data_IF_970248167212
#
_entry.id   IF_970248167212
#
_cell.length_a   1.000
_cell.length_b   1.000
_cell.length_c   1.000
_cell.angle_alpha   90.00
_cell.angle_beta   90.00
_cell.angle_gamma   90.00
#
_symmetry.space_group_name_H-M   'P 1'
#
loop_
_entity.id
_entity.type
_entity.pdbx_description
1 polymer ?
#
# COMPACT_ATOMS: atom_id res chain seq x y z
N UNK A 1 -9.88 11.88 21.50
CA UNK A 1 -8.95 12.42 20.51
C UNK A 1 -9.72 13.91 20.83
N UNK A 2 -9.23 15.30 20.19
CA UNK A 2 -9.96 16.45 20.07
C UNK A 2 -10.23 16.45 18.27
N UNK A 3 -11.72 16.45 18.01
CA UNK A 3 -12.28 16.80 16.89
C UNK A 3 -11.19 17.71 15.79
N UNK A 4 -10.51 18.50 16.09
CA UNK A 4 -8.87 19.14 15.72
C UNK A 4 -8.78 18.38 15.01
N UNK A 5 -7.97 17.48 16.01
CA UNK A 5 -6.64 16.35 15.58
C UNK A 5 -7.26 15.26 14.50
N UNK A 6 -8.41 15.09 14.85
CA UNK A 6 -8.82 13.64 14.03
C UNK A 6 -9.49 14.35 12.83
N UNK A 7 -9.36 15.93 12.53
CA UNK A 7 -9.30 16.28 11.21
C UNK A 7 -8.08 16.79 10.57
N UNK A 8 -7.49 16.78 11.42
CA UNK A 8 -6.28 16.91 10.75
C UNK A 8 -5.48 15.42 9.92
N UNK A 9 -5.44 14.46 11.12
CA UNK A 9 -5.35 13.46 10.77
C UNK A 9 -5.50 12.85 9.43
N UNK A 10 -6.93 13.16 8.87
CA UNK A 10 -7.51 12.78 8.25
C UNK A 10 -7.24 13.58 7.00
N UNK A 11 -7.05 14.87 7.17
CA UNK A 11 -6.89 15.87 5.82
C UNK A 11 -5.38 15.86 5.73
N UNK A 12 -4.48 15.60 6.56
CA UNK A 12 -3.10 15.34 6.11
C UNK A 12 -3.12 14.03 5.52
N UNK A 13 -3.23 12.56 6.01
CA UNK A 13 -3.43 11.20 5.28
C UNK A 13 -3.68 11.74 3.91
N UNK A 14 -5.13 11.76 3.90
CA UNK A 14 -5.62 12.32 2.71
C UNK A 14 -4.89 12.57 1.49
N UNK A 15 -4.39 13.99 1.95
CA UNK A 15 -3.44 14.75 1.17
C UNK A 15 -2.08 14.14 0.49
N UNK A 16 -1.62 13.19 1.71
CA UNK A 16 -0.09 12.56 1.07
C UNK A 16 -0.79 10.88 0.21
N UNK A 17 -1.56 10.31 0.20
CA UNK A 17 -2.16 9.69 -0.30
C UNK A 17 -2.24 9.81 -1.97
N UNK A 18 -3.14 10.77 -1.66
CA UNK A 18 -3.59 11.68 -3.27
C UNK A 18 -2.04 12.15 -4.04
N UNK A 19 -1.28 12.70 -3.09
CA UNK A 19 0.04 13.27 -3.45
C UNK A 19 0.69 11.93 -4.33
N UNK A 20 1.16 11.09 -3.03
CA UNK A 20 1.58 9.65 -3.62
C UNK A 20 1.17 9.49 -4.81
N UNK A 21 -0.38 9.30 -4.76
CA UNK A 21 -0.83 8.66 -6.13
C UNK A 21 -0.88 9.58 -7.47
N UNK A 22 -1.07 10.55 -7.88
CA UNK A 22 -0.32 11.50 -8.40
C UNK A 22 1.08 11.89 -9.06
N UNK A 23 2.18 11.53 -7.80
CA UNK A 23 3.53 11.34 -8.64
C UNK A 23 3.36 10.13 -8.77
N UNK A 24 3.43 9.02 -8.65
CA UNK A 24 3.27 7.85 -9.10
C UNK A 24 2.80 7.42 -10.28
N UNK A 25 1.37 8.59 -10.88
CA UNK A 25 0.97 8.61 -11.90
C UNK A 25 1.62 8.96 -12.99
N UNK A 26 3.03 10.17 -12.75
CA UNK A 26 3.77 10.05 -13.70
C UNK A 26 4.50 9.02 -14.77
N UNK A 27 4.56 8.20 -14.00
CA UNK A 27 5.67 6.98 -13.82
C UNK A 27 4.71 5.63 -14.82
N UNK A 28 3.09 6.08 -14.86
CA UNK A 28 2.82 4.53 -15.25
C UNK A 28 2.39 4.34 -16.71
N UNK A 29 3.17 5.12 -17.56
CA UNK A 29 3.16 4.89 -18.90
C UNK A 29 4.47 4.14 -19.03
N UNK A 30 5.78 4.58 -18.25
CA UNK A 30 6.88 4.06 -18.48
C UNK A 30 6.77 2.64 -17.70
N UNK A 31 6.26 2.53 -16.29
CA UNK A 31 5.81 1.38 -16.50
C UNK A 31 5.04 -0.08 -17.42
N UNK A 32 4.09 0.54 -17.89
CA UNK A 32 3.41 -0.27 -19.01
C UNK A 32 4.17 -0.67 -20.22
N UNK A 33 5.16 0.59 -21.03
CA UNK A 33 5.99 -0.03 -21.76
C UNK A 33 7.07 -0.86 -21.11
N UNK A 34 7.58 -0.98 -20.42
CA UNK A 34 8.59 -1.85 -19.60
C UNK A 34 7.88 -2.90 -19.13
N UNK A 35 6.70 -3.12 -18.67
CA UNK A 35 5.75 -4.99 -19.04
C UNK A 35 5.15 -5.38 -20.41
N UNK A 36 5.65 -4.08 -21.27
CA UNK A 36 5.05 -4.99 -22.61
C UNK A 36 6.60 -5.00 -22.88
N UNK A 37 7.96 -4.79 -22.92
CA UNK A 37 8.89 -5.08 -23.27
C UNK A 37 9.28 -6.87 -22.54
N UNK A 38 8.41 -6.99 -21.56
CA UNK A 38 9.47 -7.96 -20.70
C UNK A 38 8.32 -9.58 -21.09
N UNK A 39 8.13 -9.86 -21.90
CA UNK A 39 6.98 -10.35 -22.70
C UNK A 39 7.61 -12.16 -22.73
N UNK A 40 6.81 -12.39 -21.55
CA UNK A 40 7.74 -13.86 -20.93
C UNK A 40 6.18 -14.53 -20.61
N UNK A 41 6.34 -16.30 -20.70
CA UNK A 41 5.16 -17.01 -20.50
C UNK A 41 4.87 -16.99 -19.09
N UNK A 42 6.04 -16.60 -18.09
CA UNK A 42 5.19 -17.30 -16.95
C UNK A 42 4.70 -15.95 -16.15
N UNK A 43 4.88 -14.69 -16.47
CA UNK A 43 4.49 -13.31 -16.63
C UNK A 43 2.94 -13.33 -16.75
N UNK A 44 1.93 -13.95 -17.97
CA UNK A 44 1.16 -14.03 -18.50
C UNK A 44 0.58 -15.49 -17.38
N UNK A 45 0.71 -16.51 -16.83
CA UNK A 45 0.39 -17.13 -16.15
C UNK A 45 0.18 -16.85 -15.06
N UNK A 46 0.86 -15.76 -14.03
CA UNK A 46 0.93 -15.47 -12.89
C UNK A 46 -0.31 -14.46 -13.15
N UNK A 47 -0.65 -13.42 -14.09
CA UNK A 47 -1.48 -12.51 -14.39
C UNK A 47 -2.89 -13.16 -14.78
N UNK A 48 -2.79 -14.49 -14.97
CA UNK A 48 -4.50 -15.34 -14.93
C UNK A 48 -4.19 -15.98 -13.99
N UNK A 49 -3.37 -16.31 -12.96
CA UNK A 49 -3.76 -16.90 -12.24
C UNK A 49 -4.40 -15.83 -10.55
N UNK A 50 -4.15 -14.70 -10.79
CA UNK A 50 -4.33 -13.57 -9.59
C UNK A 50 -5.73 -12.97 -10.40
N UNK A 51 -5.67 -12.96 -11.93
CA UNK A 51 -7.26 -12.24 -12.09
C UNK A 51 -8.20 -13.08 -11.48
N UNK A 52 -7.91 -15.04 -11.48
CA UNK A 52 -9.00 -16.07 -10.63
C UNK A 52 -9.24 -15.34 -9.31
N UNK A 53 -7.95 -15.53 -8.89
CA UNK A 53 -8.12 -15.00 -7.21
C UNK A 53 -8.73 -13.76 -7.04
N UNK A 54 -8.45 -12.68 -8.16
CA UNK A 54 -9.18 -11.88 -7.43
C UNK A 54 -10.64 -11.21 -8.10
N UNK A 55 -11.02 -12.39 -8.73
CA UNK A 55 -12.58 -12.25 -9.21
C UNK A 55 -13.55 -12.16 -8.19
N UNK A 56 -14.67 -11.32 -8.57
CA UNK A 56 -15.43 -11.53 -7.46
C UNK A 56 -16.03 -12.44 -6.64
N UNK A 57 -16.41 -13.60 -8.03
CA UNK A 57 -17.18 -14.26 -7.64
C UNK A 57 -16.39 -15.85 -6.67
N UNK A 58 -15.03 -15.81 -7.46
CA UNK A 58 -13.97 -16.37 -6.43
C UNK A 58 -13.95 -16.14 -4.74
N UNK A 59 -14.11 -14.62 -4.73
CA UNK A 59 -13.85 -13.73 -2.93
C UNK A 59 -15.18 -14.18 -2.47
N UNK A 60 -16.52 -14.12 -3.66
CA UNK A 60 -17.67 -14.44 -2.76
C UNK A 60 -17.51 -16.11 -2.30
N UNK A 61 -17.30 -16.83 -3.16
CA UNK A 61 -17.75 -18.57 -2.84
C UNK A 61 -16.26 -18.73 -1.96
N UNK A 62 -15.25 -17.52 -1.94
CA UNK A 62 -14.32 -18.06 -0.68
C UNK A 62 -14.61 -18.00 0.49
N UNK A 63 -15.70 -16.37 0.56
CA UNK A 63 -16.57 -16.48 1.56
C UNK A 63 -17.58 -17.18 2.56
N UNK A 64 -18.42 -18.02 1.35
CA UNK A 64 -19.28 -18.62 1.77
C UNK A 64 -18.65 -19.52 2.12
N UNK A 65 -17.50 -20.34 1.54
CA UNK A 65 -16.93 -21.75 1.58
C UNK A 65 -16.52 -21.10 3.70
N UNK A 66 -16.00 -20.05 3.80
CA UNK A 66 -15.40 -19.80 5.67
C UNK A 66 -16.83 -19.83 6.12
N UNK A 67 -17.94 -19.59 5.53
CA UNK A 67 -19.40 -19.38 6.60
C UNK A 67 -20.01 -20.75 6.69
N UNK A 68 -19.76 -21.21 5.63
CA UNK A 68 -20.29 -22.68 5.51
C UNK A 68 -19.87 -23.57 6.69
N UNK A 69 -18.26 -24.05 6.58
CA UNK A 69 -17.48 -24.19 7.44
C UNK A 69 -17.43 -24.05 8.94
N UNK A 70 -18.14 -22.67 9.27
CA UNK A 70 -18.14 -22.29 10.27
C UNK A 70 -19.65 -22.25 10.86
N UNK A 71 -20.29 -22.78 9.80
CA UNK A 71 -21.53 -23.62 10.21
C UNK A 71 -22.31 -24.42 10.77
N UNK A 72 -21.24 -25.22 10.01
CA UNK A 72 -20.98 -26.83 10.12
C UNK A 72 -20.23 -26.92 11.43
N UNK A 73 -18.96 -26.50 11.79
CA UNK A 73 -18.26 -26.22 13.20
C UNK A 73 -18.87 -25.77 14.30
N UNK A 74 -19.98 -24.54 14.13
CA UNK A 74 -21.10 -24.32 14.99
C UNK A 74 -19.57 -23.21 15.56
N UNK A 75 -18.68 -22.58 14.63
CA UNK A 75 -17.66 -21.36 15.41
C UNK A 75 -18.79 -19.94 14.26
N UNK A 76 -18.40 -19.56 15.42
CA UNK A 76 -19.11 -18.18 14.97
C UNK A 76 -18.02 -16.89 14.68
N UNK A 77 -16.89 -17.37 14.97
CA UNK A 77 -15.97 -16.70 13.99
C UNK A 77 -15.49 -17.05 12.58
N UNK A 78 -15.60 -18.02 12.23
CA UNK A 78 -15.79 -18.52 10.85
C UNK A 78 -17.02 -18.12 10.01
N UNK A 79 -17.86 -18.12 10.67
CA UNK A 79 -19.25 -17.34 10.52
C UNK A 79 -19.47 -16.57 9.47
N UNK A 80 -18.89 -15.24 10.86
CA UNK A 80 -18.67 -13.57 10.64
C UNK A 80 -17.85 -13.36 10.38
N UNK A 81 -16.77 -14.20 9.79
CA UNK A 81 -15.40 -13.26 9.26
C UNK A 81 -16.18 -13.81 7.28
N UNK A 82 -16.78 -15.17 7.30
CA UNK A 82 -17.24 -15.16 5.62
C UNK A 82 -18.62 -14.22 5.60
N UNK A 83 -19.71 -14.01 6.44
CA UNK A 83 -20.37 -12.24 5.97
C UNK A 83 -19.94 -11.02 6.42
N UNK A 84 -18.93 -11.27 6.94
CA UNK A 84 -18.50 -9.33 7.07
C UNK A 84 -17.65 -9.36 5.26
N UNK A 85 -16.87 -10.71 4.99
CA UNK A 85 -16.44 -10.72 3.80
C UNK A 85 -16.85 -10.44 2.81
N UNK A 86 -18.28 -10.99 2.69
CA UNK A 86 -19.14 -10.68 1.21
C UNK A 86 -19.51 -9.34 1.48
N UNK A 87 -19.63 -8.74 2.91
CA UNK A 87 -20.43 -7.45 2.94
C UNK A 87 -19.30 -6.30 2.43
N UNK A 88 -18.13 -6.63 2.78
CA UNK A 88 -16.68 -6.13 3.00
C UNK A 88 -16.32 -5.70 1.29
N UNK A 89 -16.70 -7.07 0.75
CA UNK A 89 -16.52 -7.33 -0.86
C UNK A 89 -17.41 -5.98 -1.42
N UNK A 90 -19.25 -6.65 -1.16
CA UNK A 90 -20.02 -6.08 -2.02
C UNK A 90 -19.60 -3.84 -1.51
N UNK A 91 -19.51 -3.75 -0.65
CA UNK A 91 -19.19 -2.06 -0.33
C UNK A 91 -17.96 -1.43 -1.02
N UNK A 92 -16.50 -2.52 -1.48
CA UNK A 92 -15.90 -2.31 -1.95
C UNK A 92 -16.43 -1.95 -3.58
N UNK A 93 -17.04 -3.42 -4.00
CA UNK A 93 -17.49 -3.17 -5.15
C UNK A 93 -18.45 -2.47 -6.23
N UNK A 94 -19.33 -1.47 -4.65
CA UNK A 94 -19.67 -0.14 -5.18
C UNK A 94 -19.35 1.06 -5.00
N UNK A 95 -17.88 1.19 -4.40
CA UNK A 95 -17.66 1.89 -4.22
C UNK A 95 -16.92 2.55 -5.34
N UNK A 96 -16.01 1.11 -6.11
CA UNK A 96 -15.13 1.50 -7.19
C UNK A 96 -15.90 1.76 -8.31
N UNK A 97 -17.08 0.91 -8.35
CA UNK A 97 -18.18 1.26 -9.37
C UNK A 97 -18.53 2.93 -9.25
N UNK A 98 -19.01 3.51 -8.38
CA UNK A 98 -18.94 4.84 -8.42
C UNK A 98 -17.83 5.66 -9.10
N UNK A 99 -16.63 5.35 -8.23
CA UNK A 99 -15.58 6.03 -8.82
C UNK A 99 -15.19 6.03 -10.02
N UNK A 100 -15.23 4.69 -10.71
CA UNK A 100 -14.37 4.62 -12.26
C UNK A 100 -15.77 5.42 -13.13
N UNK A 101 -17.06 5.26 -12.84
CA UNK A 101 -17.99 6.38 -13.34
C UNK A 101 -18.07 7.89 -13.65
N UNK A 102 -17.11 8.41 -12.45
CA UNK A 102 -16.82 9.98 -12.11
C UNK A 102 -15.27 9.95 -12.59
N UNK A 103 -14.39 9.05 -12.75
CA UNK A 103 -12.83 9.69 -12.91
C UNK A 103 -13.07 9.31 -14.65
N UNK A 104 -13.12 8.22 -15.30
CA UNK A 104 -13.49 7.58 -16.68
C UNK A 104 -11.75 7.48 -17.02
N UNK A 105 -11.16 7.34 -16.19
CA UNK A 105 -10.10 6.61 -16.07
C UNK A 105 -9.95 5.65 -17.83
N UNK A 106 -9.41 6.03 -18.71
CA UNK A 106 -8.51 4.56 -19.64
C UNK A 106 -7.84 3.32 -19.30
N UNK A 107 -7.55 2.32 -19.45
CA UNK A 107 -6.96 1.10 -19.40
C UNK A 107 -5.47 1.11 -19.85
N UNK A 108 -4.64 0.60 -19.65
CA UNK A 108 -3.49 0.69 -20.36
C UNK A 108 -3.38 0.04 -21.67
N UNK A 109 -4.27 -1.28 -21.51
CA UNK A 109 -4.31 -1.66 -22.84
C UNK A 109 -5.05 -0.62 -24.46
N UNK A 110 -5.88 0.26 -23.90
CA UNK A 110 -5.94 0.93 -25.28
C UNK A 110 -5.65 1.94 -25.11
N UNK A 111 -4.10 2.25 -24.15
CA UNK A 111 -3.80 3.67 -24.49
C UNK A 111 -2.75 3.64 -25.49
N UNK A 112 -2.82 4.56 -26.54
CA UNK A 112 -1.85 4.44 -27.70
C UNK A 112 -0.95 5.84 -27.63
N UNK A 113 -1.32 6.82 -27.15
CA UNK A 113 -1.12 8.56 -27.07
C UNK A 113 -1.28 9.03 -25.39
N UNK A 114 -0.15 9.50 -25.01
CA UNK A 114 0.23 10.28 -23.34
C UNK A 114 -1.12 11.45 -22.98
N UNK A 115 -2.17 11.60 -23.95
CA UNK A 115 -3.05 12.38 -23.18
C UNK A 115 -4.55 11.32 -23.04
N UNK A 116 -4.89 11.59 -21.73
CA UNK A 116 -6.13 11.45 -21.29
C UNK A 116 -6.97 12.03 -20.97
N UNK A 117 -7.75 11.85 -21.45
CA UNK A 117 -8.83 12.23 -21.44
C UNK A 117 -9.76 11.87 -20.67
N UNK A 118 -10.05 12.68 -19.41
CA UNK A 118 -10.86 12.34 -17.87
C UNK A 118 -12.18 12.99 -17.69
N UNK A 119 -12.92 12.15 -17.18
CA UNK A 119 -14.51 12.89 -17.23
C UNK A 119 -15.75 11.53 -16.96
N UNK A 120 -16.45 11.88 -16.33
CA UNK A 120 -17.81 11.27 -16.29
C UNK A 120 -18.03 10.19 -17.25
N UNK A 121 -17.86 9.09 -17.11
CA UNK A 121 -18.49 8.08 -18.20
C UNK A 121 -18.78 6.59 -18.38
N UNK A 122 -19.56 6.13 -19.19
CA UNK A 122 -19.50 4.91 -18.85
C UNK A 122 -19.62 3.38 -20.19
N UNK A 123 -18.60 4.38 -20.96
CA UNK A 123 -18.34 3.14 -21.80
C UNK A 123 -17.35 2.47 -21.51
N UNK A 124 -17.34 1.58 -21.81
CA UNK A 124 -16.55 0.11 -21.69
C UNK A 124 -14.84 0.74 -22.40
N UNK A 125 -14.02 0.94 -21.34
CA UNK A 125 -12.57 1.38 -22.02
C UNK A 125 -12.29 2.62 -20.99
N UNK A 126 -12.91 2.68 -19.94
CA UNK A 126 -12.63 4.28 -19.26
C UNK A 126 -13.13 3.72 -17.50
N UNK A 127 -12.94 2.42 -17.15
CA UNK A 127 -12.91 2.11 -16.05
C UNK A 127 -11.71 1.58 -15.61
N UNK A 128 -10.81 2.06 -15.22
CA UNK A 128 -9.36 1.82 -14.66
C UNK A 128 -8.91 2.06 -13.35
N UNK A 129 -9.14 3.53 -13.06
CA UNK A 129 -9.26 3.89 -11.97
C UNK A 129 -10.29 3.75 -11.20
N UNK A 130 -10.49 3.14 -9.71
CA UNK A 130 -9.69 2.07 -8.82
C UNK A 130 -9.72 0.67 -9.48
N UNK A 131 -8.73 0.22 -9.51
CA UNK A 131 -8.87 -1.65 -9.56
C UNK A 131 -9.94 -2.05 -9.09
N UNK A 132 -10.63 -3.10 -9.50
CA UNK A 132 -11.98 -3.34 -8.50
C UNK A 132 -11.61 -4.80 -8.16
N UNK A 133 -10.43 -5.59 -8.78
CA UNK A 133 -9.80 -6.53 -8.75
C UNK A 133 -8.60 -6.70 -6.93
N UNK A 134 -7.88 -5.21 -7.16
CA UNK A 134 -7.49 -4.88 -5.71
C UNK A 134 -8.24 -4.47 -4.82
N UNK A 135 -9.20 -3.20 -4.96
CA UNK A 135 -10.20 -2.95 -3.87
C UNK A 135 -11.03 -4.17 -3.34
N UNK A 136 -11.63 -5.13 -3.87
CA UNK A 136 -12.04 -6.52 -3.37
C UNK A 136 -11.00 -7.04 -2.49
N UNK A 137 -10.17 -7.49 -3.18
CA UNK A 137 -9.07 -8.69 -2.10
C UNK A 137 -8.54 -7.74 -1.11
N UNK A 138 -8.46 -6.63 -1.11
CA UNK A 138 -7.44 -5.91 0.27
C UNK A 138 -8.85 -5.59 1.34
N UNK A 139 -10.06 -5.69 0.69
CA UNK A 139 -11.39 -5.50 2.09
C UNK A 139 -11.59 -7.16 2.18
N UNK A 140 -11.42 -8.38 1.53
CA UNK A 140 -11.70 -9.24 1.96
C UNK A 140 -10.71 -9.67 3.11
N UNK A 141 -9.50 -9.52 2.54
CA UNK A 141 -8.07 -9.13 3.25
C UNK A 141 -7.93 -8.87 4.76
N UNK A 142 -8.46 -7.29 4.38
CA UNK A 142 -8.49 -6.68 5.92
C UNK A 142 -9.63 -6.97 7.35
N UNK A 143 -10.75 -7.68 6.62
CA UNK A 143 -11.79 -8.30 7.17
C UNK A 143 -11.18 -9.86 7.70
N UNK A 144 -10.54 -10.89 6.96
CA UNK A 144 -9.91 -12.23 7.29
C UNK A 144 -8.68 -11.52 7.94
N UNK A 145 -7.47 -10.46 8.39
CA UNK A 145 -6.83 -10.32 8.76
C UNK A 145 -7.34 -10.16 10.25
N UNK A 146 -8.76 -9.53 10.99
CA UNK A 146 -8.77 -9.03 12.01
C UNK A 146 -9.82 -10.27 12.76
N UNK A 147 -10.07 -10.63 12.02
CA UNK A 147 -10.28 -12.76 12.39
C UNK A 147 -9.54 -13.61 12.75
N UNK A 148 -8.35 -13.74 11.99
CA UNK A 148 -7.44 -14.77 11.76
C UNK A 148 -5.92 -13.87 11.47
N UNK A 149 -5.55 -13.35 12.67
CA UNK A 149 -4.61 -12.32 13.24
C UNK A 149 -3.18 -12.82 13.18
N UNK A 150 -3.28 -14.74 12.84
CA UNK A 150 -1.46 -15.44 12.61
C UNK A 150 -1.44 -15.40 10.60
N UNK A 151 -2.58 -15.22 10.27
CA UNK A 151 -2.82 -15.16 9.09
C UNK A 151 -2.61 -14.13 8.12
N UNK A 152 -2.16 -12.85 9.14
CA UNK A 152 -2.29 -11.46 8.24
C UNK A 152 -1.35 -11.51 6.82
N UNK A 153 -0.34 -12.05 6.86
CA UNK A 153 0.73 -11.85 5.85
C UNK A 153 0.34 -13.05 4.50
N UNK A 154 -0.23 -14.13 4.89
CA UNK A 154 -1.09 -14.88 3.57
C UNK A 154 -2.21 -13.65 2.90
N UNK A 155 -3.15 -12.94 3.81
CA UNK A 155 -4.17 -12.59 3.38
C UNK A 155 -3.74 -11.01 2.68
N UNK A 156 -2.85 -10.58 3.34
CA UNK A 156 -2.03 -9.17 2.13
C UNK A 156 -1.21 -9.93 1.45
N UNK A 157 -0.44 -10.52 1.32
CA UNK A 157 0.19 -11.28 0.52
C UNK A 157 -0.65 -11.76 -0.62
N UNK A 158 -1.61 -12.59 -0.92
CA UNK A 158 -2.65 -13.00 -1.25
C UNK A 158 -3.29 -11.39 -2.31
N UNK A 159 -3.83 -10.31 -1.64
CA UNK A 159 -4.25 -9.81 -2.26
C UNK A 159 -2.92 -8.68 -3.05
N UNK A 160 -1.83 -8.39 -2.72
CA UNK A 160 -0.73 -7.88 -3.14
C UNK A 160 -0.95 -8.73 -4.56
N UNK A 161 -0.59 -10.20 -4.60
CA UNK A 161 -0.20 -10.90 -5.57
C UNK A 161 -1.58 -10.29 -6.69
N UNK A 162 -3.00 -10.91 -6.41
CA UNK A 162 -3.77 -10.22 -7.19
C UNK A 162 -3.78 -8.86 -7.73
N UNK A 163 -3.29 -7.60 -6.64
CA UNK A 163 -3.05 -6.70 -7.56
C UNK A 163 -1.84 -6.69 -8.30
N UNK A 164 -0.61 -7.06 -8.43
CA UNK A 164 0.64 -6.49 -8.76
C UNK A 164 0.14 -7.95 -10.06
N UNK A 165 -0.73 -8.94 -10.06
CA UNK A 165 -0.95 -9.31 -11.45
C UNK A 165 -2.15 -8.25 -12.56
N UNK A 166 -2.82 -7.57 -12.07
CA UNK A 166 -3.51 -6.88 -12.68
C UNK A 166 -2.57 -5.92 -13.63
N UNK A 167 -1.33 -5.75 -12.85
CA UNK A 167 -0.36 -4.38 -13.64
C UNK A 167 0.16 -5.46 -15.01
N UNK A 168 0.79 -6.58 -14.36
CA UNK A 168 1.49 -7.74 -15.14
C UNK A 168 0.57 -7.67 -16.41
N UNK A 169 -0.40 -8.22 -16.21
CA UNK A 169 -1.70 -8.39 -17.35
C UNK A 169 -2.08 -7.53 -18.17
N UNK A 170 -1.18 -5.98 -17.81
CA UNK A 170 -1.44 -5.32 -18.28
C UNK A 170 -2.83 -4.63 -17.99
N UNK A 171 -3.79 -4.63 -17.29
CA UNK A 171 -4.94 -4.45 -17.04
C UNK A 171 -5.40 -3.09 -16.63
N UNK A 172 -4.49 -2.73 -15.82
CA UNK A 172 -4.64 -1.82 -14.86
C UNK A 172 -3.05 -1.05 -15.03
N UNK A 173 -2.61 0.38 -14.47
CA UNK A 173 -1.91 0.98 -13.99
C UNK A 173 -1.66 0.42 -12.31
N UNK A 174 -0.01 0.40 -12.12
CA UNK A 174 0.36 0.36 -10.72
C UNK A 174 -0.65 1.33 -10.32
N UNK A 175 -1.04 2.48 -10.37
CA UNK A 175 -1.84 3.78 -9.61
C UNK A 175 -3.27 3.13 -8.74
N UNK A 176 -3.94 2.39 -10.46
CA UNK A 176 -5.40 2.26 -10.03
C UNK A 176 -5.01 0.96 -9.15
N UNK A 177 -4.37 0.02 -9.19
CA UNK A 177 -3.89 -1.03 -8.28
C UNK A 177 -4.09 -0.56 -6.71
N UNK A 178 -2.90 0.90 -6.57
CA UNK A 178 -2.64 1.17 -5.21
C UNK A 178 -3.90 1.77 -4.94
N UNK A 179 -4.91 2.88 -5.95
CA UNK A 179 -5.99 3.30 -5.05
C UNK A 179 -7.22 2.60 -4.63
N UNK A 180 -6.79 1.43 -5.77
CA UNK A 180 -8.01 -0.01 -5.22
C UNK A 180 -7.55 -0.65 -3.65
N UNK A 181 -6.64 -1.14 -3.37
CA UNK A 181 -5.92 -1.61 -2.15
C UNK A 181 -6.27 -0.73 -1.13
N UNK A 182 -6.02 0.64 -1.03
CA UNK A 182 -6.19 1.52 -0.09
C UNK A 182 -7.55 1.41 -0.01
N UNK A 183 -8.41 1.66 -0.78
CA UNK A 183 -9.91 1.81 -0.53
C UNK A 183 -10.29 0.53 -0.28
N UNK A 184 -10.13 -0.73 -0.46
CA UNK A 184 -10.42 -1.89 -0.05
C UNK A 184 -10.04 -2.15 1.47
N UNK A 185 -8.73 -1.81 1.51
CA UNK A 185 -8.21 -1.82 2.95
C UNK A 185 -8.85 -1.18 4.23
N UNK A 186 -9.43 0.36 3.55
CA UNK A 186 -10.18 1.46 4.12
C UNK A 186 -11.64 0.97 4.75
N UNK A 187 -12.12 0.15 3.34
CA UNK A 187 -13.36 -0.22 3.95
C UNK A 187 -13.69 -1.54 4.35
N UNK A 188 -12.65 -2.45 4.37
CA UNK A 188 -12.68 -3.84 5.37
C UNK A 188 -12.25 -3.48 6.81
N UNK A 189 -11.72 -2.67 6.40
CA UNK A 189 -10.60 -2.40 8.06
C UNK A 189 -11.93 -1.76 9.21
N UNK A 190 -12.44 -0.85 8.70
CA UNK A 190 -14.05 0.11 9.22
C UNK A 190 -15.22 -1.04 9.36
N UNK A 191 -15.23 -1.48 8.29
CA UNK A 191 -16.40 -2.74 8.20
C UNK A 191 -16.26 -4.27 9.38
N UNK A 192 -14.84 -4.58 9.56
CA UNK A 192 -14.67 -5.32 10.26
C UNK A 192 -14.75 -4.95 12.42
N UNK A 193 -14.66 -3.68 12.06
CA UNK A 193 -14.97 -3.38 13.57
C UNK A 193 -16.19 -2.52 14.17
N UNK A 194 -16.61 -2.29 14.99
CA UNK A 194 -17.96 -1.94 15.36
C UNK A 194 -18.21 -0.29 14.67
N UNK A 195 -19.50 -0.40 13.65
CA UNK A 195 -19.56 0.42 13.47
C UNK A 195 -19.93 1.43 13.89
N UNK A 196 -20.73 1.27 15.06
CA UNK A 196 -20.71 3.07 15.97
C UNK A 196 -19.73 3.39 16.14
N UNK A 197 -18.26 3.01 16.43
CA UNK A 197 -17.32 3.71 16.58
C UNK A 197 -16.25 4.10 15.14
N UNK A 198 -17.43 3.94 13.91
CA UNK A 198 -16.54 4.26 12.45
C UNK A 198 -15.75 5.38 12.45
N UNK A 199 -15.83 6.85 12.92
CA UNK A 199 -15.50 7.97 13.10
C UNK A 199 -13.69 7.37 13.26
N UNK A 200 -13.56 6.87 14.71
CA UNK A 200 -12.68 6.86 15.17
C UNK A 200 -11.51 5.54 14.48
N UNK A 201 -12.43 4.50 14.05
CA UNK A 201 -11.61 3.52 13.13
C UNK A 201 -11.03 4.15 11.66
N UNK A 202 -11.88 5.34 11.34
CA UNK A 202 -11.49 5.80 9.83
C UNK A 202 -10.41 6.71 10.13
N UNK A 203 -10.07 7.25 11.20
CA UNK A 203 -8.72 8.14 11.71
C UNK A 203 -7.71 6.97 11.76
N UNK A 204 -8.21 5.80 12.29
CA UNK A 204 -7.12 4.71 12.56
C UNK A 204 -6.62 4.14 11.18
N UNK A 205 -7.68 4.02 10.79
CA UNK A 205 -7.18 3.17 9.34
C UNK A 205 -6.24 4.11 8.28
N UNK A 206 -6.74 5.70 8.01
CA UNK A 206 -6.44 6.02 7.03
C UNK A 206 -4.52 5.95 7.48
N UNK A 207 -3.89 6.42 8.53
CA UNK A 207 -2.54 6.68 8.57
C UNK A 207 -1.40 5.04 8.36
N UNK A 208 -2.13 4.02 8.22
CA UNK A 208 -1.97 2.69 8.43
C UNK A 208 -0.87 2.31 6.71
N UNK A 209 -1.77 2.93 5.83
CA UNK A 209 -1.11 2.13 4.11
C UNK A 209 0.17 2.96 4.14
N UNK A 210 0.10 4.43 5.14
CA UNK A 210 1.05 5.26 4.52
C UNK A 210 2.52 4.67 4.18
N UNK A 211 3.37 4.04 5.55
CA UNK A 211 4.68 3.85 5.15
C UNK A 211 4.54 2.58 3.76
N UNK A 212 4.11 1.93 3.93
CA UNK A 212 3.69 1.08 2.33
C UNK A 212 3.74 1.74 1.11
N UNK A 213 2.67 2.75 1.18
CA UNK A 213 2.48 4.11 0.03
C UNK A 213 3.97 4.51 0.09
N UNK A 214 4.85 5.22 0.95
CA UNK A 214 6.01 5.79 0.61
C UNK A 214 6.94 4.79 0.25
N UNK A 215 6.83 3.51 1.01
CA UNK A 215 8.07 2.70 0.63
C UNK A 215 7.68 2.50 -0.99
N UNK A 216 6.56 1.92 -1.67
CA UNK A 216 6.58 2.01 -3.05
C UNK A 216 6.74 2.93 -4.12
N UNK A 217 5.94 4.14 -3.61
CA UNK A 217 6.58 5.35 -4.26
C UNK A 217 8.50 5.98 -4.50
N UNK A 218 8.82 5.73 -3.24
CA UNK A 218 10.14 5.48 -2.95
C UNK A 218 10.86 4.37 -4.42
N UNK A 219 10.36 3.71 -4.35
CA UNK A 219 10.77 2.59 -4.99
C UNK A 219 10.65 3.01 -6.53
N UNK A 220 9.68 3.30 -6.83
CA UNK A 220 9.05 3.60 -8.26
C UNK A 220 9.73 4.34 -8.33
N UNK A 221 9.80 5.87 -7.90
CA UNK A 221 11.04 6.78 -8.14
C UNK A 221 12.38 6.40 -8.11
N UNK A 222 13.23 5.55 -7.67
CA UNK A 222 14.33 5.39 -7.97
C UNK A 222 14.75 4.48 -8.96
N UNK A 223 13.47 3.43 -9.53
CA UNK A 223 13.95 2.59 -10.46
C UNK A 223 13.86 3.56 -12.06
N UNK A 224 13.19 4.82 -11.81
CA UNK A 224 12.32 5.34 -13.11
C UNK A 224 13.05 6.98 -13.36
N UNK A 225 14.13 6.96 -11.99
CA UNK A 225 14.95 8.59 -11.73
C UNK A 225 16.05 8.33 -13.23
N UNK A 226 16.34 9.67 -13.55
CA UNK A 226 17.61 9.22 -14.89
C UNK A 226 19.13 8.64 -13.91
N UNK A 227 19.45 8.24 -14.74
CA UNK A 227 20.46 7.09 -15.28
C UNK A 227 21.70 7.77 -14.02
N UNK A 228 22.76 6.82 -13.12
CA UNK A 228 23.37 7.09 -11.89
C UNK A 228 24.86 7.23 -12.99
N UNK A 229 24.92 7.62 -14.01
CA UNK A 229 25.82 8.45 -14.52
C UNK A 229 26.88 9.12 -13.89
N UNK A 230 26.68 9.73 -13.05
CA UNK A 230 27.04 11.09 -12.23
C UNK A 230 27.78 10.65 -10.56
N UNK A 231 28.82 10.28 -10.82
CA UNK A 231 29.79 10.54 -9.32
C UNK A 231 29.05 10.72 -8.53
N UNK A 232 28.33 12.01 -8.24
CA UNK A 232 27.43 12.82 -7.05
C UNK A 232 26.16 11.78 -7.22
N UNK A 233 25.95 11.37 -7.73
CA UNK A 233 24.45 10.67 -7.25
C UNK A 233 24.81 8.97 -6.77
N UNK A 234 25.86 8.59 -7.47
CA UNK A 234 26.60 7.16 -6.75
C UNK A 234 26.67 7.63 -5.16
N UNK A 235 27.40 8.58 -4.68
CA UNK A 235 27.67 9.17 -3.64
C UNK A 235 26.39 9.46 -2.97
N UNK A 236 25.45 10.03 -2.91
CA UNK A 236 24.33 10.35 -2.68
C UNK A 236 23.59 9.14 -2.23
N UNK A 237 23.40 7.82 -3.33
CA UNK A 237 22.94 6.85 -2.70
C UNK A 237 23.65 5.96 -1.54
N UNK A 238 24.87 6.15 -1.89
CA UNK A 238 25.78 4.99 -0.12
C UNK A 238 25.62 6.09 0.87
N UNK A 239 25.86 7.14 0.91
CA UNK A 239 25.62 8.33 1.90
C UNK A 239 24.40 8.20 2.25
N UNK A 240 23.08 8.09 2.09
CA UNK A 240 21.80 7.91 2.05
C UNK A 240 21.47 6.66 2.87
N UNK A 241 22.31 4.89 1.89
CA UNK A 241 22.32 3.66 2.39
C UNK A 241 22.58 3.85 3.75
N UNK A 242 24.10 4.40 4.15
CA UNK A 242 24.57 5.13 5.77
C UNK A 242 23.56 5.14 6.44
N UNK A 243 23.42 6.28 6.07
CA UNK A 243 21.98 7.32 7.16
C UNK A 243 21.41 6.75 7.28
N UNK A 244 20.42 5.51 6.51
CA UNK A 244 19.45 4.81 6.47
C UNK A 244 19.46 3.79 7.93
N UNK A 245 20.55 3.07 7.75
CA UNK A 245 21.10 2.35 8.42
C UNK A 245 21.59 2.46 9.85
N UNK A 246 22.07 3.99 10.28
CA UNK A 246 22.34 4.48 11.28
C UNK A 246 21.14 4.94 11.45
N UNK A 247 20.26 5.38 11.22
CA UNK A 247 18.97 5.92 12.36
C UNK A 247 18.12 4.44 12.29
N UNK A 248 17.93 3.30 11.63
CA UNK A 248 17.72 1.97 11.91
C UNK A 248 18.36 1.81 13.54
N UNK A 249 19.60 1.79 13.24
CA UNK A 249 20.36 1.14 14.18
C UNK A 249 20.34 2.36 15.61
N UNK A 250 20.05 3.64 15.63
CA UNK A 250 19.43 4.28 16.57
C UNK A 250 17.87 4.10 16.76
N UNK A 251 17.56 3.59 16.09
CA UNK A 251 16.04 3.59 16.41
C UNK A 251 15.83 1.74 17.62
N UNK A 252 16.66 1.37 16.37
CA UNK A 252 16.77 -0.29 17.53
C UNK A 252 17.37 -0.27 19.23
N UNK A 253 17.99 0.67 18.72
CA UNK A 253 19.36 1.17 20.71
C UNK A 253 18.14 1.26 21.56
N UNK A 254 17.21 2.42 20.81
CA UNK A 254 15.92 3.04 22.10
C UNK A 254 14.85 2.13 21.97
N UNK A 255 14.83 0.76 21.00
CA UNK A 255 13.80 -0.14 21.96
C UNK A 255 14.45 -1.39 22.28
N UNK A 256 16.21 -1.72 22.11
CA UNK A 256 16.31 -2.06 23.58
C UNK A 256 16.58 -2.01 24.58
N UNK A 257 17.31 -0.23 24.91
CA UNK A 257 16.88 0.44 26.24
C UNK A 257 15.57 0.34 26.86
N UNK A 258 14.67 0.22 26.10
CA UNK A 258 13.19 0.00 26.80
C UNK A 258 13.11 1.67 26.84
N UNK A 259 13.44 2.39 26.01
CA UNK A 259 13.43 4.33 25.68
C UNK A 259 11.89 4.56 25.09
N UNK A 260 10.92 4.90 25.80
CA UNK A 260 10.07 5.71 25.48
C UNK A 260 10.10 6.74 24.06
N UNK A 261 8.49 6.95 23.59
CA UNK A 261 9.27 8.04 22.56
C UNK A 261 9.29 9.39 23.23
N UNK A 262 10.25 10.24 22.65
CA UNK A 262 10.80 11.67 22.44
C UNK A 262 12.41 12.06 21.88
N UNK A 263 12.56 13.11 22.22
CA UNK A 263 13.80 13.64 21.35
C UNK A 263 14.02 13.01 20.22
N UNK A 264 14.48 11.37 21.33
CA UNK A 264 15.56 10.90 20.64
C UNK A 264 14.80 10.02 19.62
N UNK A 265 13.38 9.62 19.90
CA UNK A 265 12.99 9.45 18.63
C UNK A 265 12.86 10.00 17.41
N UNK A 266 12.51 11.34 17.65
CA UNK A 266 12.15 12.01 16.56
C UNK A 266 13.58 12.16 16.07
N UNK A 267 14.76 12.37 16.57
CA UNK A 267 16.22 12.54 16.32
C UNK A 267 16.36 11.13 14.95
N UNK A 268 16.35 10.04 15.73
CA UNK A 268 16.55 8.43 14.66
C UNK A 268 15.25 7.98 13.05
N UNK A 269 13.93 9.28 13.26
CA UNK A 269 13.28 9.39 12.39
C UNK A 269 13.80 9.71 11.43
N UNK A 270 14.16 11.20 12.20
CA UNK A 270 14.80 12.53 10.75
C UNK A 270 15.82 11.55 9.91
N UNK A 271 16.93 11.03 10.86
CA UNK A 271 18.06 10.44 10.20
C UNK A 271 17.64 9.31 8.96
N UNK A 272 16.80 8.27 9.71
CA UNK A 272 16.22 7.77 8.74
C UNK A 272 15.33 8.31 7.31
N UNK A 273 14.64 9.44 7.65
CA UNK A 273 13.83 10.11 6.25
C UNK A 273 15.05 10.86 5.63
N UNK A 274 16.24 10.97 6.33
CA UNK A 274 17.21 11.87 5.17
C UNK A 274 18.04 10.59 4.48
N UNK A 275 18.15 9.62 4.96
CA UNK A 275 18.94 8.49 4.15
C UNK A 275 17.83 8.13 3.19
N UNK A 276 16.25 8.10 3.61
CA UNK A 276 15.70 7.24 2.39
C UNK A 276 15.55 8.56 1.32
N UNK A 277 15.77 9.80 1.71
CA UNK A 277 15.85 11.06 1.01
C UNK A 277 17.01 10.83 -0.17
N UNK A 278 17.95 10.50 0.51
CA UNK A 278 19.72 10.81 -0.45
C UNK A 278 19.31 9.34 -1.37
N UNK A 279 18.91 8.25 -1.12
CA UNK A 279 19.14 6.70 -1.91
C UNK A 279 18.21 7.03 -2.67
N UNK A 280 16.46 7.83 -2.48
CA UNK A 280 15.48 8.03 -3.62
C UNK A 280 16.05 9.02 -4.45
N UNK A 281 16.87 9.88 -3.87
CA UNK A 281 16.87 10.97 -4.56
C UNK A 281 15.90 12.14 -4.65
N UNK A 282 14.51 11.93 -4.02
CA UNK A 282 13.62 12.55 -4.49
C UNK A 282 13.40 13.32 -3.17
N UNK A 283 13.21 14.93 -3.20
CA UNK A 283 13.26 15.68 -2.09
C UNK A 283 11.36 15.31 -1.63
N UNK A 284 10.54 14.89 -2.82
CA UNK A 284 9.47 14.53 -2.68
C UNK A 284 8.87 13.61 -1.61
N UNK A 285 9.80 12.81 -1.36
CA UNK A 285 9.66 11.49 -0.78
C UNK A 285 10.20 11.65 0.85
N UNK A 286 10.77 12.83 0.92
CA UNK A 286 11.45 13.65 2.48
C UNK A 286 10.26 14.01 3.21
N UNK A 287 9.82 15.08 2.06
CA UNK A 287 8.14 15.71 2.81
C UNK A 287 7.20 14.94 2.96
N UNK A 288 6.95 13.96 2.35
CA UNK A 288 5.39 12.78 2.37
C UNK A 288 5.65 12.32 3.56
N UNK A 289 7.41 11.66 3.75
CA UNK A 289 7.89 11.09 5.10
C UNK A 289 7.83 11.84 6.55
N UNK A 290 7.94 13.00 6.47
CA UNK A 290 8.09 13.47 7.94
C UNK A 290 6.33 14.10 7.57
N UNK A 291 5.81 14.33 6.74
CA UNK A 291 4.19 14.54 7.11
C UNK A 291 3.44 13.37 7.49
N UNK A 292 4.25 12.19 7.09
CA UNK A 292 3.50 10.90 8.19
C UNK A 292 4.21 10.75 9.23
N UNK A 293 4.96 11.09 9.48
CA UNK A 293 5.72 11.32 10.83
C UNK A 293 4.95 12.35 11.71
N UNK A 294 4.56 13.40 11.32
CA UNK A 294 3.87 14.17 12.42
C UNK A 294 2.15 13.38 11.85
N UNK A 295 1.66 13.49 11.01
CA UNK A 295 -0.14 12.71 10.91
C UNK A 295 0.49 11.29 12.25
N UNK A 296 1.11 10.08 12.47
CA UNK A 296 1.18 9.72 13.37
C UNK A 296 1.68 10.25 14.71
N UNK A 297 2.50 11.01 14.78
CA UNK A 297 2.35 11.78 16.41
C UNK A 297 1.02 12.31 16.55
N UNK A 298 0.56 13.08 15.91
CA UNK A 298 -1.36 13.52 15.85
C UNK A 298 -2.06 12.77 16.63
N UNK A 299 -1.72 11.64 15.99
CA UNK A 299 -3.05 10.40 15.85
C UNK A 299 -2.86 9.31 17.41
N UNK A 300 -1.57 10.31 18.20
CA UNK A 300 -1.08 9.64 19.15
C UNK A 300 -1.60 8.50 19.48
N UNK A 301 -0.71 7.50 18.49
CA UNK A 301 -0.79 5.84 17.95
C UNK A 301 -0.72 5.21 19.53
N UNK A 302 -2.26 4.18 19.92
CA UNK A 302 -1.88 4.29 21.49
C UNK A 302 -1.40 2.70 21.30
N UNK A 303 -0.03 2.37 21.43
CA UNK A 303 0.62 1.37 21.86
C UNK A 303 1.74 1.39 23.14
N UNK A 304 0.77 2.23 23.76
CA UNK A 304 1.18 1.91 25.43
C UNK A 304 1.18 0.07 26.01
N UNK A 305 0.93 -0.75 25.31
CA UNK A 305 -0.07 -2.31 25.18
C UNK A 305 1.02 -3.56 24.56
N UNK A 306 1.87 -2.58 23.55
CA UNK A 306 2.44 -3.93 22.78
C UNK A 306 4.10 -3.71 22.25
N UNK A 307 4.85 -3.43 23.67
CA UNK A 307 5.93 -3.28 24.14
C UNK A 307 6.22 -4.16 25.09
N UNK A 308 5.85 -5.26 25.43
CA UNK A 308 6.00 -6.62 26.09
C UNK A 308 5.14 -7.45 25.08
N UNK A 309 6.23 -7.99 23.96
CA UNK A 309 7.25 -9.40 23.47
C UNK A 309 7.13 -9.32 21.92
N UNK A 310 8.58 -9.39 21.35
CA UNK A 310 8.85 -9.72 19.84
C UNK A 310 8.79 -8.54 19.00
N UNK A 311 8.60 -7.37 19.54
CA UNK A 311 8.60 -6.40 18.06
C UNK A 311 9.86 -6.35 17.76
N UNK A 312 10.92 -6.21 18.12
CA UNK A 312 12.61 -6.26 17.61
C UNK A 312 12.53 -7.01 16.39
N UNK A 313 12.35 -8.43 16.10
CA UNK A 313 12.50 -9.35 14.77
C UNK A 313 11.67 -8.79 13.74
N UNK A 314 10.34 -8.26 13.86
CA UNK A 314 9.64 -7.30 13.19
C UNK A 314 10.05 -6.61 12.15
N UNK A 315 10.48 -5.89 13.09
CA UNK A 315 11.15 -4.40 13.14
C UNK A 315 12.22 -4.60 12.46
N UNK A 316 13.31 -5.61 12.58
CA UNK A 316 14.37 -5.97 11.80
C UNK A 316 14.33 -6.93 10.42
N UNK A 317 13.37 -7.57 10.51
CA UNK A 317 13.14 -8.17 9.44
C UNK A 317 12.70 -7.11 8.16
N UNK A 318 11.42 -6.38 8.47
CA UNK A 318 10.96 -5.30 7.35
C UNK A 318 12.30 -4.24 7.12
N UNK A 319 12.72 -3.96 8.24
CA UNK A 319 13.74 -3.11 7.58
C UNK A 319 15.33 -3.61 6.76
N UNK A 320 15.56 -4.88 7.06
CA UNK A 320 16.42 -5.43 6.46
C UNK A 320 15.50 -5.96 4.90
N UNK A 321 14.59 -6.11 4.71
CA UNK A 321 13.70 -6.67 3.73
C UNK A 321 13.89 -5.00 2.47
N UNK A 322 13.66 -3.93 3.27
CA UNK A 322 13.75 -2.79 2.61
C UNK A 322 15.11 -1.95 2.35
N UNK A 323 15.69 -2.46 3.23
CA UNK A 323 17.40 -2.15 2.87
C UNK A 323 18.21 -3.08 1.58
N UNK A 324 17.92 -4.05 1.43
CA UNK A 324 17.73 -5.42 0.62
C UNK A 324 17.21 -4.41 -0.44
N UNK A 325 15.82 -4.50 -0.40
CA UNK A 325 15.40 -4.00 -1.63
C UNK A 325 15.88 -2.53 -2.12
N UNK A 326 16.32 -1.58 -1.53
CA UNK A 326 16.73 -0.30 -1.90
C UNK A 326 17.78 -0.68 -2.65
N UNK A 327 18.99 -1.71 -2.50
CA UNK A 327 20.29 -2.07 -2.84
C UNK A 327 19.93 -2.75 -4.13
N UNK A 328 18.83 -3.90 -4.38
CA UNK A 328 18.57 -4.44 -5.49
C UNK A 328 18.48 -3.55 -6.36
N UNK A 329 17.30 -2.72 -6.22
CA UNK A 329 16.62 -1.46 -6.76
C UNK A 329 17.91 -0.95 -7.56
N UNK A 330 19.04 -0.19 -6.74
CA UNK A 330 20.19 0.55 -7.46
C UNK A 330 20.81 -0.37 -8.56
N UNK A 331 20.77 -1.45 -8.75
CA UNK A 331 20.90 -1.94 -9.79
C UNK A 331 20.39 -2.12 -10.76
N UNK A 332 18.73 -1.66 -10.76
CA UNK A 332 17.67 -1.50 -11.58
C UNK A 332 17.75 0.35 -12.31
N UNK A 333 18.48 1.17 -11.44
CA UNK A 333 18.28 2.32 -12.03
C UNK A 333 18.63 2.91 -13.25
N UNK A 334 17.77 3.30 -13.67
CA UNK A 334 17.95 3.81 -15.09
C UNK A 334 18.11 2.69 -16.09
N UNK A 335 18.00 1.41 -15.44
CA UNK A 335 17.70 0.27 -16.93
C UNK A 335 16.32 0.51 -17.70
N UNK A 336 15.10 1.27 -17.27
CA UNK A 336 14.41 1.79 -18.24
C UNK A 336 14.41 2.91 -19.02
N UNK A 337 14.14 3.08 -20.03
CA UNK A 337 15.15 4.57 -20.82
C UNK A 337 14.05 5.49 -20.00
#
# INVERSE_FOLDING_TARGET
MSRIKALSVVFLSGGIVFFCLYQLSQLDFQTVLLLRSLHEPVVSRLAYLGNRLGDGLTLVLLCLGLWGVGYLLKNKVWQRAGIDGILAHALAGVAVQILKHLIGRPRPRWTHQDAFEYGPSWQGGLDAFPSGHAAASFAVAAVLARYFPAWRGLWYGSALFVGMARVAGGSHFPTDVLGGAVLGFLIGYIWARALKDWQENAVQALPLPLPLLIGGCAIFSNIFSHPVSDGVAIGTFWGGLLLLVAGIALRWRMVWQGSGPGHRTLLANSVIALGLAATTQALWVVVVTLLVCVVWWLNDYPDRQAVKSSGWLREAWFTSVLVIGLVMLQGLHGLVP
#
